data_IF_313109586429
#
_entry.id   IF_313109586429
#
_cell.length_a   1.000
_cell.length_b   1.000
_cell.length_c   1.000
_cell.angle_alpha   90.00
_cell.angle_beta   90.00
_cell.angle_gamma   90.00
#
_symmetry.space_group_name_H-M   'P 1'
#
loop_
_entity.id
_entity.type
_entity.pdbx_description
1 polymer ?
#
# COMPACT_ATOMS: atom_id res chain seq x y z
N UNK A 1 -31.75 -6.88 41.69
CA UNK A 1 -31.43 -5.47 41.92
C UNK A 1 -30.10 -5.17 40.37
N UNK A 2 -30.67 -4.99 39.31
CA UNK A 2 -30.20 -4.75 37.95
C UNK A 2 -29.87 -3.25 37.72
N UNK A 3 -28.83 -2.98 37.93
CA UNK A 3 -28.21 -1.65 37.48
C UNK A 3 -28.32 -1.41 35.67
N UNK A 4 -29.08 -0.93 35.26
CA UNK A 4 -29.31 0.03 34.66
C UNK A 4 -28.15 0.89 33.35
N UNK A 5 -27.27 0.58 32.70
CA UNK A 5 -26.54 1.78 32.25
C UNK A 5 -27.42 2.05 31.17
N UNK A 6 -27.87 3.23 31.51
CA UNK A 6 -28.33 4.38 30.06
C UNK A 6 -26.99 4.48 29.42
N UNK A 7 -27.14 4.64 27.97
CA UNK A 7 -26.80 4.69 27.04
C UNK A 7 -27.73 6.36 26.28
N UNK A 8 -26.77 7.10 26.80
CA UNK A 8 -26.94 8.87 25.86
C UNK A 8 -26.35 8.67 24.38
N UNK A 9 -27.26 8.59 23.34
CA UNK A 9 -26.71 9.50 22.34
C UNK A 9 -26.90 10.46 22.43
N UNK A 10 -25.80 11.40 21.55
CA UNK A 10 -25.64 12.29 21.29
C UNK A 10 -26.20 12.91 19.74
N UNK A 11 -27.23 13.64 19.54
CA UNK A 11 -27.56 13.59 18.15
C UNK A 11 -26.73 14.69 17.63
N UNK A 12 -26.54 14.44 16.10
CA UNK A 12 -25.73 15.36 15.59
C UNK A 12 -26.74 16.76 15.30
N UNK A 13 -27.71 17.24 15.94
CA UNK A 13 -28.14 18.77 15.38
C UNK A 13 -27.80 19.62 16.27
N UNK A 14 -26.92 19.93 17.02
CA UNK A 14 -26.99 21.05 17.59
C UNK A 14 -25.72 21.50 17.42
N UNK A 15 -25.04 22.12 15.91
CA UNK A 15 -23.66 23.03 15.80
C UNK A 15 -24.86 23.68 14.35
N UNK A 16 -25.32 24.29 14.46
CA UNK A 16 -25.37 25.24 13.43
C UNK A 16 -26.52 26.45 13.85
N UNK A 17 -26.10 27.46 15.05
CA UNK A 17 -27.04 28.13 15.33
C UNK A 17 -26.24 29.30 16.15
N UNK A 18 -25.60 30.33 15.11
CA UNK A 18 -25.05 32.02 15.60
C UNK A 18 -23.69 32.33 14.96
N UNK A 19 -23.80 33.34 14.12
CA UNK A 19 -24.75 34.50 14.33
C UNK A 19 -24.10 35.36 12.85
N UNK A 20 -25.24 35.99 12.14
CA UNK A 20 -24.76 37.32 11.52
C UNK A 20 -24.07 38.34 12.04
N UNK A 21 -23.30 38.71 11.10
CA UNK A 21 -22.52 40.39 11.70
C UNK A 21 -22.27 40.87 9.95
N UNK A 22 -23.17 41.74 9.86
CA UNK A 22 -22.87 42.26 8.67
C UNK A 22 -21.38 43.41 9.19
N UNK A 23 -21.07 43.62 7.49
CA UNK A 23 -20.59 44.91 7.15
C UNK A 23 -19.08 44.86 6.25
N UNK A 24 -19.15 45.03 5.15
CA UNK A 24 -17.84 46.32 4.45
C UNK A 24 -17.31 45.34 3.25
N UNK A 25 -17.97 45.91 2.21
CA UNK A 25 -17.64 45.85 0.39
C UNK A 25 -16.63 45.81 0.12
N UNK A 26 -15.75 44.57 -0.53
CA UNK A 26 -14.59 44.72 -1.96
C UNK A 26 -14.27 43.75 -2.42
N UNK A 27 -15.12 44.66 -3.88
CA UNK A 27 -14.59 43.82 -4.88
C UNK A 27 -13.33 43.21 -5.07
N UNK A 28 -13.35 42.14 -5.15
CA UNK A 28 -11.97 41.46 -5.52
C UNK A 28 -12.48 40.21 -6.61
N UNK A 29 -11.53 40.86 -8.04
CA UNK A 29 -11.91 40.20 -9.07
C UNK A 29 -11.69 38.76 -8.70
N UNK A 30 -11.94 37.40 -9.10
CA UNK A 30 -11.55 36.04 -9.28
C UNK A 30 -10.24 35.82 -10.02
N UNK A 31 -9.21 36.03 -9.75
CA UNK A 31 -8.09 35.79 -10.60
C UNK A 31 -8.36 34.20 -10.26
N UNK A 32 -8.79 33.07 -11.31
CA UNK A 32 -7.82 31.76 -11.24
C UNK A 32 -6.23 31.51 -11.55
N UNK A 33 -6.24 31.20 -9.98
CA UNK A 33 -4.95 31.02 -10.10
C UNK A 33 -4.77 29.24 -10.48
N UNK A 34 -4.52 28.81 -11.36
CA UNK A 34 -4.95 27.24 -11.68
C UNK A 34 -3.06 27.11 -11.56
N UNK A 35 -2.43 26.74 -10.39
CA UNK A 35 -1.36 26.42 -10.26
C UNK A 35 -1.47 25.23 -11.03
N UNK A 36 -0.40 25.05 -11.97
CA UNK A 36 0.04 23.82 -13.42
C UNK A 36 1.00 23.13 -12.43
N UNK A 37 0.62 22.13 -11.62
CA UNK A 37 1.80 21.49 -11.22
C UNK A 37 2.49 20.68 -12.73
N UNK A 38 3.29 21.38 -12.91
CA UNK A 38 3.93 21.02 -14.09
C UNK A 38 5.61 20.30 -13.79
N UNK A 39 5.14 19.15 -13.54
CA UNK A 39 6.44 18.65 -13.31
C UNK A 39 7.30 18.22 -14.51
N UNK A 40 8.24 19.34 -14.47
CA UNK A 40 9.42 18.75 -15.46
C UNK A 40 9.26 17.46 -16.35
N UNK A 41 9.66 17.59 -17.15
CA UNK A 41 9.16 16.25 -18.45
C UNK A 41 10.90 16.12 -18.15
N UNK A 42 11.36 14.71 -17.58
CA UNK A 42 12.42 14.50 -17.66
C UNK A 42 12.58 13.69 -19.64
N UNK A 43 13.20 14.68 -20.03
CA UNK A 43 13.95 14.44 -21.08
C UNK A 43 15.02 13.17 -20.81
N UNK A 44 14.72 12.20 -20.40
CA UNK A 44 15.38 10.98 -20.63
C UNK A 44 15.40 10.45 -21.54
N UNK A 45 16.83 10.19 -21.61
CA UNK A 45 17.35 9.17 -22.54
C UNK A 45 16.38 7.86 -22.85
N UNK A 46 16.43 7.12 -23.67
CA UNK A 46 15.43 5.88 -23.32
C UNK A 46 16.28 4.82 -22.78
N UNK A 47 15.67 3.60 -21.92
CA UNK A 47 16.95 3.41 -20.91
C UNK A 47 16.98 1.99 -22.05
N UNK A 48 18.52 2.07 -22.09
CA UNK A 48 18.82 1.16 -21.84
C UNK A 48 18.48 -0.41 -21.24
N UNK A 49 18.09 -1.38 -22.20
CA UNK A 49 17.03 -2.23 -21.88
C UNK A 49 18.27 -3.12 -20.48
N UNK A 50 18.16 -2.75 -18.84
CA UNK A 50 18.73 -3.60 -18.13
C UNK A 50 17.46 -4.69 -17.49
N UNK A 51 17.98 -5.81 -18.18
CA UNK A 51 17.01 -6.63 -17.47
C UNK A 51 16.64 -6.47 -15.63
N UNK A 52 15.38 -5.94 -15.58
CA UNK A 52 15.27 -5.95 -14.04
C UNK A 52 14.28 -7.40 -14.15
N UNK A 53 14.88 -7.79 -12.92
CA UNK A 53 13.90 -9.67 -13.08
C UNK A 53 12.69 -9.80 -11.95
N UNK A 54 12.81 -8.74 -11.38
CA UNK A 54 11.54 -8.04 -10.32
C UNK A 54 9.82 -7.09 -11.88
N UNK A 55 10.77 -7.19 -12.84
CA UNK A 55 9.47 -6.88 -13.93
C UNK A 55 9.79 -7.76 -15.28
N UNK A 56 8.21 -8.22 -15.27
CA UNK A 56 8.86 -8.95 -16.47
C UNK A 56 8.73 -7.92 -17.99
N UNK A 57 9.59 -8.66 -18.99
CA UNK A 57 8.64 -7.39 -19.63
C UNK A 57 7.45 -7.99 -20.85
N UNK A 58 6.39 -6.93 -20.79
CA UNK A 58 5.52 -7.33 -21.20
C UNK A 58 5.09 -8.12 -22.46
N UNK A 59 6.29 -7.67 -23.43
CA UNK A 59 6.57 -8.29 -24.94
C UNK A 59 7.07 -9.60 -24.49
N UNK A 60 7.60 -10.04 -23.76
CA UNK A 60 7.72 -11.47 -23.27
C UNK A 60 6.58 -12.37 -22.72
N UNK A 61 5.68 -11.78 -21.84
CA UNK A 61 4.86 -12.32 -21.30
C UNK A 61 3.69 -12.20 -22.10
N UNK A 62 3.44 -11.57 -23.75
CA UNK A 62 2.54 -11.78 -24.70
C UNK A 62 2.81 -12.99 -25.45
N UNK A 63 3.93 -13.64 -25.76
CA UNK A 63 3.96 -14.04 -26.08
C UNK A 63 3.38 -15.38 -26.27
N UNK A 64 3.06 -16.08 -25.01
CA UNK A 64 1.97 -17.01 -24.73
C UNK A 64 0.53 -16.82 -23.95
N UNK A 65 -0.54 -17.01 -24.61
CA UNK A 65 -1.61 -16.87 -23.74
C UNK A 65 -1.91 -18.52 -23.53
N UNK A 66 -2.77 -18.11 -22.53
CA UNK A 66 -3.04 -19.72 -21.90
C UNK A 66 -4.51 -19.26 -21.68
N UNK A 67 -5.34 -20.17 -21.59
CA UNK A 67 -6.91 -20.38 -21.10
C UNK A 67 -7.03 -20.75 -19.91
N UNK A 68 -8.14 -20.15 -19.41
CA UNK A 68 -7.82 -20.06 -17.88
C UNK A 68 -8.85 -21.18 -17.73
N UNK A 69 -8.85 -22.36 -16.58
CA UNK A 69 -9.00 -23.33 -17.01
C UNK A 69 -10.32 -23.84 -15.91
N UNK A 70 -10.57 -22.78 -14.32
CA UNK A 70 -11.42 -22.20 -14.50
C UNK A 70 -11.67 -20.96 -13.73
N UNK A 71 -12.29 -20.67 -14.71
CA UNK A 71 -12.49 -19.04 -14.60
C UNK A 71 -13.34 -18.26 -13.36
N UNK A 72 -14.66 -19.55 -12.82
CA UNK A 72 -15.41 -18.95 -12.19
C UNK A 72 -15.01 -19.54 -10.71
N UNK A 73 -13.92 -19.94 -10.35
CA UNK A 73 -13.32 -20.69 -8.89
C UNK A 73 -13.07 -19.07 -8.23
N UNK A 74 -13.41 -19.26 -7.10
CA UNK A 74 -12.95 -18.03 -5.96
C UNK A 74 -11.90 -18.02 -5.48
N UNK A 75 -10.62 -17.21 -5.57
CA UNK A 75 -9.57 -16.98 -5.69
C UNK A 75 -9.31 -15.97 -4.45
N UNK A 76 -8.65 -16.07 -3.29
CA UNK A 76 -8.16 -15.65 -2.14
C UNK A 76 -6.71 -15.31 -2.86
N UNK A 77 -6.08 -14.45 -3.28
CA UNK A 77 -4.81 -14.02 -3.24
C UNK A 77 -3.82 -13.45 -1.94
N UNK A 78 -3.46 -14.48 -1.78
CA UNK A 78 -2.91 -14.92 0.39
C UNK A 78 -1.49 -13.70 -0.22
N UNK A 79 -0.72 -13.39 -1.07
CA UNK A 79 0.48 -12.81 -0.80
C UNK A 79 0.45 -11.50 -2.05
N UNK A 80 0.62 -10.40 -2.32
CA UNK A 80 1.18 -9.41 -2.95
C UNK A 80 1.57 -7.97 -1.98
N UNK A 81 2.52 -7.60 -2.64
CA UNK A 81 2.95 -6.34 -2.18
C UNK A 81 2.89 -4.81 -3.41
N UNK A 82 2.59 -3.95 -2.43
CA UNK A 82 2.76 -2.28 -3.12
C UNK A 82 4.21 -1.83 -3.04
N UNK A 83 4.64 -1.02 -4.13
CA UNK A 83 5.57 -0.37 -3.82
C UNK A 83 5.76 0.68 -4.75
N UNK A 84 6.48 1.85 -4.35
CA UNK A 84 6.61 3.12 -5.42
C UNK A 84 8.88 2.85 -5.41
N UNK A 85 9.31 2.19 -6.93
CA UNK A 85 11.11 2.37 -6.76
C UNK A 85 11.29 2.68 -7.73
N UNK A 86 12.37 3.92 -7.93
CA UNK A 86 12.66 4.16 -9.00
C UNK A 86 12.65 3.30 -10.19
N UNK A 87 12.45 3.64 -11.22
CA UNK A 87 11.98 2.53 -12.18
C UNK A 87 11.29 1.56 -12.40
N UNK A 88 10.34 0.98 -11.12
CA UNK A 88 9.62 -0.28 -10.89
C UNK A 88 8.36 0.79 -9.51
N UNK A 89 6.95 0.27 -10.26
CA UNK A 89 6.42 0.74 -9.45
C UNK A 89 5.50 -0.20 -9.83
N UNK A 90 4.49 -0.32 -8.56
CA UNK A 90 3.70 -1.43 -8.20
C UNK A 90 2.35 -0.70 -6.80
N UNK A 91 1.13 -0.73 -7.63
CA UNK A 91 1.03 0.32 -6.74
C UNK A 91 -1.38 -0.62 -7.09
N UNK A 92 -2.15 0.73 -6.53
CA UNK A 92 -3.31 0.40 -7.27
C UNK A 92 -3.60 -0.06 -8.22
N UNK A 93 -3.29 0.91 -9.03
CA UNK A 93 -3.75 0.34 -10.55
C UNK A 93 -2.77 -0.44 -11.26
N UNK A 94 -2.21 -0.87 -11.13
CA UNK A 94 -0.89 -2.45 -11.58
C UNK A 94 -1.63 -3.79 -10.58
N UNK A 95 -1.55 -3.38 -9.53
CA UNK A 95 -2.62 -4.25 -9.06
C UNK A 95 -3.65 -4.73 -9.13
N UNK A 96 -5.03 -3.71 -9.84
CA UNK A 96 -5.77 -3.81 -10.44
C UNK A 96 -5.65 -4.48 -11.74
N UNK A 97 -4.93 -4.09 -12.65
CA UNK A 97 -4.63 -4.89 -13.52
C UNK A 97 -4.35 -6.21 -13.63
N UNK A 98 -3.96 -6.77 -12.18
CA UNK A 98 -3.19 -8.36 -12.44
C UNK A 98 -4.66 -8.82 -11.82
N UNK A 99 -5.38 -8.12 -10.87
CA UNK A 99 -6.70 -9.11 -10.45
C UNK A 99 -7.85 -9.09 -11.58
N UNK A 100 -7.42 -8.13 -12.37
CA UNK A 100 -8.40 -8.08 -13.41
C UNK A 100 -8.11 -8.58 -14.71
N UNK A 101 -7.11 -10.13 -14.27
CA UNK A 101 -6.30 -10.60 -15.92
C UNK A 101 -7.66 -12.03 -16.40
N UNK A 102 -8.63 -11.87 -15.67
CA UNK A 102 -9.50 -12.96 -16.02
C UNK A 102 -9.96 -14.27 -15.10
N UNK A 103 -8.59 -13.81 -13.97
CA UNK A 103 -9.69 -15.03 -12.70
C UNK A 103 -10.45 -14.42 -11.77
N UNK A 104 -11.13 -15.02 -11.09
CA UNK A 104 -12.10 -14.68 -10.09
C UNK A 104 -11.28 -14.46 -8.84
N UNK A 105 -10.70 -12.99 -8.28
CA UNK A 105 -9.85 -12.77 -7.85
C UNK A 105 -10.77 -11.94 -6.41
N UNK A 106 -11.46 -12.80 -5.69
CA UNK A 106 -12.10 -11.93 -4.51
C UNK A 106 -11.60 -11.13 -3.35
N UNK A 107 -10.48 -11.42 -3.24
CA UNK A 107 -9.77 -10.74 -1.91
C UNK A 107 -8.26 -10.79 -2.42
N UNK A 108 -7.65 -10.24 -1.61
CA UNK A 108 -6.26 -9.84 -1.79
C UNK A 108 -5.57 -9.60 -0.16
N UNK A 109 -4.50 -10.50 0.09
CA UNK A 109 -3.93 -9.97 1.37
C UNK A 109 -2.56 -9.31 1.15
N UNK A 110 -2.11 -7.93 1.84
CA UNK A 110 -0.95 -7.45 1.48
C UNK A 110 0.21 -7.79 2.39
N UNK A 111 1.12 -8.28 2.10
CA UNK A 111 2.24 -8.56 2.73
C UNK A 111 3.40 -7.62 3.00
N UNK A 112 4.12 -6.93 3.72
CA UNK A 112 4.97 -5.98 4.02
C UNK A 112 6.65 -6.46 3.28
N UNK A 113 6.93 -4.89 3.07
CA UNK A 113 7.85 -4.86 1.76
C UNK A 113 8.71 -3.98 2.03
N UNK A 114 8.67 -3.49 3.12
CA UNK A 114 9.73 -2.05 3.50
C UNK A 114 9.09 -0.65 2.35
N UNK A 115 8.00 -0.77 2.13
CA UNK A 115 7.44 0.64 1.47
C UNK A 115 6.62 1.34 2.37
N UNK A 116 6.93 2.93 1.70
CA UNK A 116 6.08 3.75 2.70
C UNK A 116 6.45 3.93 4.11
N UNK A 117 7.07 3.63 4.47
CA UNK A 117 7.79 4.01 6.34
C UNK A 117 7.71 5.51 6.48
N UNK A 118 6.91 5.57 7.91
CA UNK A 118 7.28 6.80 8.21
C UNK A 118 8.82 7.69 7.73
N UNK A 119 8.99 9.27 7.68
CA UNK A 119 9.81 9.36 7.61
C UNK A 119 10.82 9.88 8.88
N UNK A 120 9.67 9.86 9.64
CA UNK A 120 9.98 11.15 11.07
C UNK A 120 9.58 9.67 12.01
N UNK A 121 10.06 9.86 12.84
CA UNK A 121 10.14 9.18 14.36
C UNK A 121 11.21 8.27 14.79
N UNK A 122 10.69 7.35 15.58
CA UNK A 122 11.55 6.60 16.17
C UNK A 122 11.61 5.32 15.00
N UNK A 123 12.80 4.66 14.99
CA UNK A 123 12.75 3.83 14.15
C UNK A 123 12.08 2.65 13.90
N UNK A 124 11.69 1.81 15.28
CA UNK A 124 11.05 1.06 14.94
C UNK A 124 9.23 0.85 15.16
N UNK A 125 9.23 2.43 15.00
CA UNK A 125 7.79 2.87 14.64
C UNK A 125 7.45 3.32 13.29
N UNK A 126 8.75 3.41 12.38
CA UNK A 126 8.44 3.62 10.97
C UNK A 126 8.05 2.57 10.31
N UNK A 127 7.73 1.60 10.26
CA UNK A 127 6.97 0.49 9.43
C UNK A 127 5.50 0.76 9.68
N UNK A 128 4.92 1.53 10.67
CA UNK A 128 3.76 1.72 10.97
C UNK A 128 2.94 2.51 9.63
N UNK A 129 4.05 3.26 9.00
CA UNK A 129 3.13 4.01 7.74
C UNK A 129 3.40 3.09 6.90
N UNK A 130 3.48 1.64 6.15
CA UNK A 130 3.28 0.89 5.60
C UNK A 130 1.48 0.52 5.95
N UNK A 131 0.92 -0.08 7.03
CA UNK A 131 -0.15 -0.16 7.83
C UNK A 131 -0.70 0.88 7.33
N UNK A 132 -0.75 1.97 7.75
CA UNK A 132 -1.47 3.37 6.95
C UNK A 132 -1.50 3.33 5.81
N UNK A 133 -1.13 3.46 4.98
CA UNK A 133 -0.85 3.42 3.02
C UNK A 133 -1.55 2.16 3.03
N UNK A 134 -1.47 1.11 3.33
CA UNK A 134 -1.78 0.29 2.85
C UNK A 134 -3.61 -0.26 3.24
N UNK A 135 -3.86 0.37 4.33
CA UNK A 135 -4.70 0.88 4.90
C UNK A 135 -6.02 1.68 4.11
N UNK A 136 -5.41 2.75 3.72
CA UNK A 136 -5.56 3.34 2.43
C UNK A 136 -6.04 3.06 1.17
N UNK A 137 -5.12 2.44 0.79
CA UNK A 137 -5.24 1.19 -0.73
C UNK A 137 -6.59 0.56 -0.24
N UNK A 138 -6.84 -0.35 0.79
CA UNK A 138 -8.18 -0.94 0.91
C UNK A 138 -9.39 -0.49 1.18
N UNK A 139 -9.11 1.04 2.10
CA UNK A 139 -10.21 1.93 2.05
C UNK A 139 -11.01 2.50 0.29
N UNK A 140 -9.74 2.59 -0.51
CA UNK A 140 -10.09 3.07 -1.52
C UNK A 140 -10.88 1.64 -2.40
N UNK A 141 -10.10 0.65 -2.61
CA UNK A 141 -11.18 -0.57 -2.86
C UNK A 141 -12.37 -0.81 -1.96
N UNK A 142 -13.05 -0.62 -0.79
CA UNK A 142 -13.75 -0.81 -0.21
C UNK A 142 -15.12 0.14 -0.43
N UNK A 143 -14.66 1.35 -1.41
CA UNK A 143 -15.34 2.03 -1.89
C UNK A 143 -16.28 2.12 -3.03
N UNK A 144 -15.93 0.74 -3.55
CA UNK A 144 -16.53 -0.09 -4.84
C UNK A 144 -16.37 0.81 -6.49
N UNK A 145 -15.78 2.06 -6.24
CA UNK A 145 -15.23 2.55 -7.36
C UNK A 145 -14.35 1.67 -7.91
N UNK A 146 -13.21 1.02 -7.67
CA UNK A 146 -12.29 0.63 -7.94
C UNK A 146 -12.79 -1.27 -8.50
N UNK A 147 -13.76 -1.72 -8.53
CA UNK A 147 -14.49 -2.65 -8.98
C UNK A 147 -15.16 -3.79 -7.68
N UNK A 148 -15.05 -4.92 -7.82
CA UNK A 148 -15.99 -6.05 -6.97
C UNK A 148 -14.70 -6.57 -5.72
N UNK A 149 -13.35 -6.78 -6.69
CA UNK A 149 -12.20 -7.35 -5.55
C UNK A 149 -11.72 -6.71 -4.35
N UNK A 150 -12.37 -6.77 -3.08
CA UNK A 150 -11.17 -6.64 -1.76
C UNK A 150 -9.73 -6.41 -2.07
N UNK A 151 -9.14 -5.76 -2.38
CA UNK A 151 -8.02 -5.15 -2.26
C UNK A 151 -7.52 -5.37 -0.38
N UNK A 152 -6.01 -5.80 -0.66
CA UNK A 152 -5.80 -5.65 0.54
C UNK A 152 -6.56 -5.55 2.03
N UNK A 153 -7.47 -6.53 1.71
CA UNK A 153 -8.50 -7.14 2.87
C UNK A 153 -7.96 -7.39 4.16
N UNK A 154 -6.65 -8.10 4.31
CA UNK A 154 -6.01 -8.24 5.08
C UNK A 154 -4.70 -7.71 4.94
N UNK A 155 -3.65 -6.83 6.39
CA UNK A 155 -2.59 -6.71 6.16
C UNK A 155 -1.60 -7.76 7.25
N UNK A 156 -0.52 -8.04 6.46
CA UNK A 156 0.58 -8.90 7.36
C UNK A 156 1.79 -7.58 7.13
N UNK A 157 2.30 -6.70 8.36
CA UNK A 157 3.31 -6.25 8.43
C UNK A 157 4.35 -6.21 9.09
N UNK A 158 5.28 -5.52 8.90
CA UNK A 158 6.54 -5.67 9.67
C UNK A 158 6.88 -4.99 10.63
N UNK A 159 7.34 -6.05 11.90
CA UNK A 159 7.99 -5.40 12.83
C UNK A 159 9.03 -6.25 13.79
N UNK A 160 10.09 -5.45 14.06
CA UNK A 160 11.07 -6.38 14.86
C UNK A 160 11.30 -6.64 16.23
N UNK A 161 11.27 -8.29 15.99
CA UNK A 161 10.95 -8.96 17.10
C UNK A 161 11.85 -8.79 17.86
N UNK A 162 13.54 -8.38 17.55
CA UNK A 162 14.45 -8.43 18.34
C UNK A 162 14.22 -7.03 19.31
N UNK A 163 13.29 -6.03 19.48
CA UNK A 163 13.08 -5.48 20.80
C UNK A 163 12.57 -6.28 21.94
N UNK A 164 12.38 -7.21 21.59
CA UNK A 164 11.56 -7.93 22.93
C UNK A 164 10.24 -7.16 23.55
N UNK A 165 10.44 -7.18 24.68
CA UNK A 165 8.60 -6.23 25.36
C UNK A 165 8.23 -5.11 24.50
N UNK A 166 9.72 -4.25 24.19
CA UNK A 166 9.07 -3.03 23.25
C UNK A 166 8.34 -3.27 21.95
N UNK A 167 8.33 -4.48 21.16
CA UNK A 167 7.36 -4.54 20.27
C UNK A 167 5.86 -4.97 20.46
N UNK A 168 5.86 -4.52 21.87
CA UNK A 168 3.87 -4.27 21.51
C UNK A 168 3.85 -3.20 21.56
N UNK A 169 4.35 -1.95 21.84
CA UNK A 169 3.60 -0.78 20.77
C UNK A 169 3.90 -0.69 19.73
N UNK A 170 4.63 -1.57 18.95
CA UNK A 170 4.80 -0.82 17.52
C UNK A 170 3.68 -2.10 16.90
N UNK A 171 3.06 -3.43 17.66
CA UNK A 171 2.06 -4.33 17.55
C UNK A 171 0.75 -3.12 17.76
N UNK A 172 0.29 -2.63 18.61
CA UNK A 172 -0.45 -2.06 18.96
C UNK A 172 -0.55 -0.76 18.24
N UNK A 173 0.30 0.14 17.59
CA UNK A 173 0.41 0.83 16.72
C UNK A 173 -0.30 0.11 15.29
N UNK A 174 0.31 -0.70 14.79
CA UNK A 174 -0.23 -1.34 13.68
C UNK A 174 -1.62 -2.09 13.40
N UNK A 175 -2.54 -2.13 14.66
CA UNK A 175 -3.62 -2.75 15.04
C UNK A 175 -4.12 -1.55 14.46
N UNK A 176 -3.90 -0.23 15.34
CA UNK A 176 -4.86 0.81 15.15
C UNK A 176 -4.92 1.18 13.77
N UNK A 177 -3.57 1.13 12.34
CA UNK A 177 -3.35 1.59 11.74
C UNK A 177 -4.10 0.96 10.42
N UNK A 178 -4.27 -0.42 10.91
CA UNK A 178 -4.73 -1.05 10.05
C UNK A 178 -6.46 -1.22 10.31
N UNK A 179 -7.23 -0.52 10.86
CA UNK A 179 -8.14 -0.38 11.22
C UNK A 179 -9.18 -1.81 11.32
N UNK A 180 -8.61 -3.09 11.80
CA UNK A 180 -9.55 -4.20 11.90
C UNK A 180 -8.97 -4.97 10.83
N UNK A 181 -8.07 -4.93 9.64
CA UNK A 181 -7.63 -5.39 8.63
C UNK A 181 -6.04 -5.64 9.05
N UNK A 182 -5.39 -5.42 9.76
CA UNK A 182 -4.20 -5.94 10.52
C UNK A 182 -4.09 -7.30 11.22
N UNK A 183 -3.44 -8.59 10.55
CA UNK A 183 -3.82 -9.94 10.93
C UNK A 183 -2.51 -10.00 11.26
N UNK A 184 -1.05 -10.02 11.06
CA UNK A 184 -0.12 -9.97 12.09
C UNK A 184 1.22 -9.28 10.93
N UNK A 185 2.81 -10.27 11.76
CA UNK A 185 3.27 -9.42 10.95
C UNK A 185 4.27 -10.70 10.29
N UNK A 186 5.66 -10.22 10.23
CA UNK A 186 6.24 -10.88 8.90
C UNK A 186 7.78 -10.13 9.46
N UNK A 187 8.79 -11.20 10.16
CA UNK A 187 9.93 -10.63 10.61
C UNK A 187 11.01 -11.25 9.49
N UNK A 188 11.78 -11.20 8.97
CA UNK A 188 13.05 -11.92 8.27
C UNK A 188 14.06 -12.65 9.71
N UNK A 189 14.21 -13.69 9.59
CA UNK A 189 15.63 -14.43 10.28
C UNK A 189 16.55 -14.71 9.56
N UNK A 190 16.79 -14.50 8.67
CA UNK A 190 18.11 -14.89 8.06
C UNK A 190 19.04 -13.68 8.59
N UNK A 191 20.11 -14.96 8.55
CA UNK A 191 21.17 -14.58 9.87
C UNK A 191 22.29 -13.19 8.60
N UNK A 192 22.36 -12.29 9.64
CA UNK A 192 23.04 -11.24 9.01
C UNK A 192 24.67 -11.30 7.96
N UNK A 193 24.84 -12.57 9.17
CA UNK A 193 26.75 -12.58 8.18
C UNK A 193 26.28 -13.33 6.85
N UNK A 194 25.28 -13.99 6.22
CA UNK A 194 25.30 -14.53 4.93
C UNK A 194 25.17 -13.34 3.74
N UNK A 195 23.97 -12.40 4.30
CA UNK A 195 23.90 -11.39 3.83
C UNK A 195 25.26 -10.28 3.57
N UNK A 196 26.58 -10.68 4.18
CA UNK A 196 27.64 -9.86 3.58
C UNK A 196 28.64 -10.85 2.83
N UNK A 197 28.19 -12.03 2.68
CA UNK A 197 28.88 -12.94 2.03
C UNK A 197 28.22 -12.55 0.28
N UNK A 198 27.16 -12.33 0.60
CA UNK A 198 26.16 -12.41 -1.22
C UNK A 198 26.46 -11.37 -1.56
N UNK A 199 27.35 -9.96 -1.28
CA UNK A 199 27.57 -8.42 -2.28
C UNK A 199 28.56 -8.87 -3.10
N UNK A 200 29.18 -10.31 -3.55
CA UNK A 200 30.29 -10.11 -4.53
C UNK A 200 30.53 -12.26 -4.44
N UNK A 201 29.23 -12.37 -5.29
CA UNK A 201 29.26 -13.81 -6.28
C UNK A 201 29.58 -13.01 -7.64
N UNK A 202 30.11 -12.97 -8.59
CA UNK A 202 30.27 -12.84 -9.70
C UNK A 202 29.72 -13.61 -10.39
N UNK A 203 28.84 -12.82 -11.60
CA UNK A 203 27.77 -13.52 -12.13
C UNK A 203 28.82 -14.12 -13.12
N UNK A 204 28.73 -15.14 -13.09
CA UNK A 204 29.56 -16.57 -14.43
C UNK A 204 29.07 -16.04 -15.07
N UNK A 205 29.93 -15.24 -16.33
CA UNK A 205 30.19 -14.80 -17.56
C UNK A 205 29.04 -16.37 -18.40
N UNK A 206 28.85 -16.41 -19.38
CA UNK A 206 28.08 -18.08 -20.20
C UNK A 206 29.54 -17.26 -21.29
N UNK A 207 30.35 -17.87 -21.26
CA UNK A 207 31.20 -17.38 -21.90
C UNK A 207 32.41 -18.42 -21.63
N UNK A 208 32.47 -19.92 -21.89
CA UNK A 208 33.58 -20.78 -21.84
C UNK A 208 32.69 -21.88 -21.61
N UNK A 209 31.91 -22.43 -22.08
CA UNK A 209 31.56 -23.64 -22.75
C UNK A 209 31.81 -24.03 -24.27
#
# INVERSE_FOLDING_TARGET
>A
MEEQVRRQSVSRRTLLSGTAGLLGGAALSPGAVLAQNTRPASTGAAPTSSYNPHYPDPSWLALRQEEIIEPELEIVDPHHHLWDRPGNRFLLDQLLADVDSGHKITETVFIECGSMYRAEGPTEMKPVGESEFVNGTAAMSASGQYGTTRLCRAIVGHADLRLGDGVTRVLEAKIAAGDGRFRGIQHSVARTQATRSRRRAPILSRADA
#
